data_IF_367569615262
#
_entry.id   IF_367569615262
#
_cell.length_a   1.000
_cell.length_b   1.000
_cell.length_c   1.000
_cell.angle_alpha   90.00
_cell.angle_beta   90.00
_cell.angle_gamma   90.00
#
_symmetry.space_group_name_H-M   'P 1'
#
loop_
_entity.id
_entity.type
_entity.pdbx_description
1 polymer ?
#
# COMPACT_ATOMS: atom_id res chain seq x y z
N UNK A 1 8.42 -3.67 11.16
CA UNK A 1 9.12 -4.01 10.28
C UNK A 1 8.85 -3.17 8.96
N UNK A 2 9.70 -2.49 8.71
CA UNK A 2 9.17 -2.03 7.25
C UNK A 2 9.28 -3.23 6.04
N UNK A 3 8.34 -3.14 5.51
CA UNK A 3 8.11 -3.89 4.01
C UNK A 3 9.06 -4.13 2.97
N UNK A 4 9.77 -2.59 2.77
CA UNK A 4 10.40 -2.55 2.14
C UNK A 4 11.79 -1.64 2.15
N UNK A 5 12.66 -1.71 1.97
CA UNK A 5 13.55 0.05 1.93
C UNK A 5 12.94 0.95 1.15
N UNK A 6 12.45 2.03 1.95
CA UNK A 6 11.56 2.78 1.67
C UNK A 6 11.52 4.40 2.35
N UNK A 7 11.15 5.43 2.07
CA UNK A 7 10.90 6.04 3.05
C UNK A 7 9.29 6.35 3.37
N UNK A 8 9.00 6.46 4.09
CA UNK A 8 7.70 6.82 5.27
C UNK A 8 7.29 8.08 4.80
N UNK A 9 6.09 8.54 3.58
CA UNK A 9 5.64 9.38 2.93
C UNK A 9 4.49 9.89 3.76
N UNK A 10 3.59 9.06 4.34
CA UNK A 10 2.17 9.37 4.73
C UNK A 10 1.62 8.35 6.08
N UNK A 11 1.57 8.65 7.10
CA UNK A 11 1.21 8.29 7.74
C UNK A 11 -0.46 8.67 8.34
N UNK A 12 -1.39 8.08 8.12
CA UNK A 12 -2.50 8.75 8.83
C UNK A 12 -3.93 8.13 8.91
N UNK A 13 -5.03 8.22 9.86
CA UNK A 13 -6.22 7.79 10.46
C UNK A 13 -6.70 7.63 8.86
N UNK A 14 -7.62 6.46 8.82
CA UNK A 14 -8.51 6.00 7.56
C UNK A 14 -10.06 6.57 7.96
N UNK A 15 -10.78 7.75 7.29
CA UNK A 15 -11.42 8.78 7.66
C UNK A 15 -13.01 7.51 7.65
N UNK A 16 -13.90 8.10 8.64
CA UNK A 16 -15.51 7.06 8.39
C UNK A 16 -15.83 6.77 7.03
N UNK A 17 -15.46 8.40 6.07
CA UNK A 17 -15.80 7.83 4.79
C UNK A 17 -14.88 7.35 4.14
N UNK A 18 -14.04 6.80 4.41
CA UNK A 18 -12.57 6.72 3.57
C UNK A 18 -11.91 7.13 3.38
N UNK A 19 -11.56 8.47 3.47
CA UNK A 19 -10.82 9.83 3.25
C UNK A 19 -9.69 9.41 3.55
N UNK A 20 -8.45 10.02 3.10
CA UNK A 20 -7.10 9.58 2.92
C UNK A 20 -6.64 11.50 3.36
N UNK A 21 -6.42 11.89 4.57
CA UNK A 21 -5.63 13.10 5.00
C UNK A 21 -4.13 13.12 4.30
N UNK A 22 -4.18 13.92 3.22
CA UNK A 22 -2.58 14.07 2.88
C UNK A 22 -2.26 15.75 2.90
N UNK A 23 -0.93 15.48 3.51
CA UNK A 23 0.27 17.05 3.07
C UNK A 23 -0.72 17.87 1.85
N UNK A 24 -1.19 19.03 1.75
CA UNK A 24 -1.38 19.79 0.66
C UNK A 24 -0.02 20.32 0.01
N UNK A 25 0.31 19.88 -1.19
CA UNK A 25 1.28 20.19 -2.48
C UNK A 25 0.56 21.77 -3.07
N UNK A 26 1.37 23.06 -2.99
CA UNK A 26 1.07 24.04 -3.62
C UNK A 26 -0.43 24.61 -3.12
N UNK A 27 -0.98 24.16 -2.18
CA UNK A 27 -1.91 24.92 -1.01
C UNK A 27 -3.08 24.04 -2.14
N UNK A 28 -2.65 23.12 -2.60
CA UNK A 28 -3.82 22.05 -3.01
C UNK A 28 -3.95 20.97 -2.24
N UNK A 29 -5.22 20.93 -1.35
CA UNK A 29 -5.76 19.65 -0.55
C UNK A 29 -6.45 18.59 -2.25
N UNK A 30 -5.99 17.39 -1.87
CA UNK A 30 -6.64 16.20 -2.48
C UNK A 30 -7.64 15.33 -1.82
N UNK A 31 -8.45 15.36 -2.21
CA UNK A 31 -9.64 14.21 -1.65
C UNK A 31 -8.92 12.84 -2.43
N UNK A 32 -8.50 12.07 -1.74
CA UNK A 32 -8.27 10.45 -1.77
C UNK A 32 -9.18 9.54 -0.96
N UNK A 33 -9.61 8.60 -1.35
CA UNK A 33 -10.24 7.34 -0.71
C UNK A 33 -9.57 6.25 -0.73
N UNK A 34 -9.45 5.43 0.63
CA UNK A 34 -8.89 4.08 0.29
C UNK A 34 -9.18 3.16 -0.66
N UNK A 35 -10.71 3.45 -1.03
CA UNK A 35 -11.32 2.96 -1.82
C UNK A 35 -11.37 3.42 -3.47
N UNK A 36 -10.35 4.56 -3.50
CA UNK A 36 -9.89 5.07 -4.68
C UNK A 36 -8.90 4.24 -5.25
N UNK A 37 -8.40 3.54 -3.96
CA UNK A 37 -7.18 3.18 -4.21
C UNK A 37 -7.24 1.46 -4.58
N UNK A 38 -8.14 0.38 -3.62
CA UNK A 38 -9.03 -0.35 -3.72
C UNK A 38 -9.33 -0.97 -4.82
N UNK A 39 -10.78 -0.30 -5.34
CA UNK A 39 -11.33 -0.01 -6.02
C UNK A 39 -12.28 -1.45 -5.79
N UNK A 40 -12.87 -1.55 -4.59
CA UNK A 40 -13.58 -2.42 -3.89
C UNK A 40 -14.13 -1.87 -2.61
N UNK A 41 -15.20 -1.54 -2.49
CA UNK A 41 -15.73 -0.69 -1.54
C UNK A 41 -16.46 -1.59 -0.62
N UNK A 42 -16.46 -2.70 -0.31
CA UNK A 42 -16.45 -4.25 0.69
C UNK A 42 -14.81 -4.32 1.68
N UNK A 43 -13.97 -4.02 1.17
CA UNK A 43 -12.67 -4.66 1.48
C UNK A 43 -12.55 -3.14 2.07
N UNK A 44 -12.92 -2.32 1.32
CA UNK A 44 -12.11 -0.92 2.12
C UNK A 44 -13.11 -0.77 3.25
N UNK A 45 -14.44 -0.69 3.86
CA UNK A 45 -15.03 -0.60 4.56
C UNK A 45 -14.66 -1.03 5.85
N UNK A 46 -13.73 -2.38 5.92
CA UNK A 46 -13.38 -3.06 6.80
C UNK A 46 -11.65 -2.31 7.76
N UNK A 47 -11.82 -0.96 6.78
CA UNK A 47 -10.27 -0.49 7.30
C UNK A 47 -11.08 0.93 7.68
N UNK A 48 -12.30 1.49 7.67
CA UNK A 48 -12.59 2.55 8.47
C UNK A 48 -12.18 2.63 9.87
N UNK A 49 -11.95 4.07 9.85
CA UNK A 49 -11.69 4.40 11.36
C UNK A 49 -9.96 3.92 11.58
N UNK A 50 -9.28 3.14 10.35
CA UNK A 50 -8.13 2.49 10.58
C UNK A 50 -7.08 3.30 10.58
N UNK A 51 -5.84 2.71 10.42
CA UNK A 51 -4.25 3.43 10.01
C UNK A 51 -3.95 3.07 8.33
N UNK A 52 -3.95 3.93 7.79
CA UNK A 52 -3.28 4.29 6.47
C UNK A 52 -1.53 4.65 6.38
N UNK A 53 -0.59 3.70 6.10
CA UNK A 53 0.40 4.21 5.79
C UNK A 53 0.99 4.20 4.14
N UNK A 54 1.45 5.12 3.87
CA UNK A 54 2.30 5.15 2.26
C UNK A 54 3.78 5.41 2.18
N UNK A 55 4.14 4.26 2.13
CA UNK A 55 6.27 4.46 1.27
C UNK A 55 6.16 4.64 0.29
N UNK A 56 7.61 5.51 -0.08
CA UNK A 56 8.05 6.01 -1.28
C UNK A 56 9.18 5.24 -1.77
N UNK A 57 9.18 4.37 -2.75
CA UNK A 57 10.41 3.84 -2.74
C UNK A 57 11.28 4.38 -4.26
N UNK A 58 12.45 5.40 -3.63
CA UNK A 58 13.28 6.03 -4.65
C UNK A 58 13.48 5.06 -5.81
N UNK A 59 13.91 5.48 -7.25
CA UNK A 59 14.21 4.63 -8.24
C UNK A 59 15.80 3.98 -8.19
N UNK A 60 16.68 4.55 -6.86
CA UNK A 60 17.99 3.52 -6.34
C UNK A 60 17.83 2.74 -5.20
N UNK A 61 16.50 2.64 -4.49
CA UNK A 61 15.96 1.99 -3.74
C UNK A 61 15.52 0.23 -3.84
N UNK A 62 15.69 -0.25 -3.14
CA UNK A 62 16.03 -1.64 -3.24
C UNK A 62 14.13 -2.13 -3.32
N UNK A 63 13.74 -2.47 -4.54
CA UNK A 63 12.20 -2.31 -4.89
C UNK A 63 12.25 -3.92 -4.68
N UNK A 64 12.63 -4.56 -3.88
CA UNK A 64 12.18 -5.89 -3.55
C UNK A 64 11.01 -5.72 -1.94
N UNK A 65 9.86 -6.44 -1.74
CA UNK A 65 8.75 -6.19 -1.17
C UNK A 65 8.80 -7.62 0.17
N UNK A 66 8.98 -7.80 1.03
CA UNK A 66 8.93 -9.00 2.59
C UNK A 66 7.14 -8.56 3.16
N UNK A 67 6.66 -9.62 2.99
CA UNK A 67 5.76 -9.65 4.06
C UNK A 67 5.90 -8.72 5.29
N UNK A 68 5.03 -7.91 5.80
CA UNK A 68 4.99 -7.47 6.85
C UNK A 68 4.86 -7.69 7.98
N UNK A 69 3.83 -8.50 8.53
CA UNK A 69 3.48 -9.57 9.23
C UNK A 69 3.04 -10.76 8.47
N UNK A 70 3.49 -11.94 9.82
CA UNK A 70 2.82 -13.44 9.40
C UNK A 70 1.43 -13.74 9.07
N UNK A 71 0.94 -14.34 8.43
CA UNK A 71 -0.14 -14.61 8.13
C UNK A 71 -0.58 -15.27 7.01
N UNK A 72 -2.01 -15.68 6.49
CA UNK A 72 -2.24 -15.89 5.28
C UNK A 72 -2.81 -14.92 3.96
N UNK A 73 -2.18 -15.55 2.45
CA UNK A 73 -2.65 -14.47 1.95
C UNK A 73 -4.35 -14.87 1.95
N UNK A 74 -5.12 -14.38 1.96
CA UNK A 74 -6.81 -14.52 1.87
C UNK A 74 -7.30 -14.33 0.33
N UNK A 75 -7.02 -13.06 -0.12
CA UNK A 75 -6.73 -13.12 -1.86
C UNK A 75 -6.04 -11.62 -2.14
N UNK A 76 -5.86 -11.89 -3.74
CA UNK A 76 -5.54 -10.59 -4.56
C UNK A 76 -6.17 -9.85 -5.55
N UNK A 77 -5.67 -8.40 -5.69
CA UNK A 77 -6.37 -7.67 -6.85
C UNK A 77 -5.78 -7.10 -7.87
N UNK A 78 -5.73 -7.08 -9.10
CA UNK A 78 -4.68 -6.73 -9.90
C UNK A 78 -6.07 -5.72 -10.63
N UNK A 79 -5.17 -4.61 -10.95
CA UNK A 79 -5.85 -3.52 -11.53
C UNK A 79 -4.91 -2.53 -12.40
N UNK A 80 -4.78 -3.21 -13.74
CA UNK A 80 -4.17 -2.57 -14.81
C UNK A 80 -4.47 -1.42 -14.65
N UNK A 81 -3.41 -0.33 -15.23
CA UNK A 81 -3.53 0.89 -15.37
C UNK A 81 -2.06 1.74 -16.27
N UNK A 82 -1.72 3.10 -15.59
CA UNK A 82 -0.67 3.86 -16.57
C UNK A 82 0.25 3.39 -15.72
N UNK A 83 1.70 4.11 -15.91
CA UNK A 83 2.46 4.23 -15.16
C UNK A 83 3.63 5.55 -15.17
N UNK A 84 2.31 6.26 -15.01
CA UNK A 84 2.71 8.45 -14.89
C UNK A 84 3.65 7.87 -13.17
N UNK A 85 4.80 8.73 -13.63
CA UNK A 85 5.89 8.95 -12.39
C UNK A 85 4.94 9.72 -10.62
N UNK A 86 5.17 8.94 -9.74
CA UNK A 86 4.33 9.13 -8.57
C UNK A 86 4.80 10.62 -8.16
N UNK A 87 6.22 10.52 -8.03
CA UNK A 87 6.93 11.67 -7.64
C UNK A 87 6.10 13.45 -8.10
N UNK A 88 5.50 13.42 -9.23
CA UNK A 88 5.36 14.81 -9.94
C UNK A 88 3.59 14.69 -9.81
N UNK A 89 3.01 13.46 -10.53
CA UNK A 89 1.42 13.28 -10.89
C UNK A 89 1.05 12.26 -9.44
N UNK A 90 0.26 12.59 -8.29
CA UNK A 90 -0.49 11.91 -7.32
C UNK A 90 -1.68 11.71 -7.82
N UNK A 91 -2.19 11.65 -8.99
CA UNK A 91 -3.00 10.70 -9.26
C UNK A 91 -2.74 9.38 -9.85
N UNK A 92 -1.32 9.14 -9.93
CA UNK A 92 -1.03 7.78 -10.05
C UNK A 92 -0.99 6.92 -9.01
N UNK A 93 -1.50 7.39 -7.83
CA UNK A 93 -1.89 6.08 -6.52
C UNK A 93 -2.89 5.54 -6.92
N UNK A 94 -4.56 6.32 -8.40
CA UNK A 94 -5.53 5.37 -8.63
C UNK A 94 -5.03 5.28 -10.20
N UNK A 95 -4.45 5.84 -10.85
CA UNK A 95 -4.11 5.80 -12.35
C UNK A 95 -3.40 4.66 -12.79
N UNK A 96 -2.36 4.33 -11.90
CA UNK A 96 -1.44 3.51 -12.31
C UNK A 96 -1.76 2.00 -12.24
N UNK A 97 -1.07 1.38 -12.64
CA UNK A 97 -1.22 -0.42 -12.47
C UNK A 97 -1.04 -0.56 -10.58
N UNK A 98 -1.95 -1.33 -10.49
CA UNK A 98 -1.92 -1.61 -8.76
C UNK A 98 -2.53 -3.10 -8.33
N UNK A 99 -1.21 -4.01 -7.28
CA UNK A 99 -1.95 -4.67 -7.13
C UNK A 99 -2.40 -4.83 -5.95
N UNK A 100 -3.22 -5.30 -4.79
CA UNK A 100 -3.93 -5.20 -3.84
C UNK A 100 -3.49 -6.65 -3.42
N UNK A 101 -3.12 -7.11 -2.18
CA UNK A 101 -3.24 -8.26 -1.84
C UNK A 101 -3.63 -8.11 -0.12
N UNK A 102 -4.84 -9.03 0.38
CA UNK A 102 -5.43 -9.11 2.09
C UNK A 102 -4.91 -10.12 2.00
N UNK A 103 -4.09 -10.03 3.24
CA UNK A 103 -3.21 -10.79 4.31
C UNK A 103 -4.39 -10.84 5.86
N UNK A 104 -4.40 -12.51 6.02
CA UNK A 104 -5.02 -12.27 7.01
C UNK A 104 -4.30 -12.93 8.06
N UNK A 105 -3.99 -11.95 9.02
CA UNK A 105 -2.72 -11.79 9.90
C UNK A 105 -3.05 -13.01 11.20
N UNK A 106 -2.00 -13.53 11.89
CA UNK A 106 -1.80 -14.12 12.84
C UNK A 106 -2.61 -13.71 13.82
N UNK A 107 -2.44 -11.92 13.82
CA UNK A 107 -3.20 -11.66 15.00
C UNK A 107 -4.76 -11.55 14.95
N UNK A 108 -5.17 -12.00 14.13
CA UNK A 108 -6.47 -12.17 13.88
C UNK A 108 -7.52 -11.20 13.49
N UNK A 109 -6.59 -9.97 12.43
CA UNK A 109 -7.34 -9.35 11.77
C UNK A 109 -6.53 -9.10 10.58
N UNK A 110 -7.30 -9.06 9.34
CA UNK A 110 -6.92 -8.74 8.22
C UNK A 110 -6.52 -7.49 7.59
N UNK A 111 -4.75 -7.36 6.98
CA UNK A 111 -3.96 -6.28 6.55
C UNK A 111 -4.06 -6.00 4.76
N UNK A 112 -4.48 -4.93 4.57
CA UNK A 112 -3.84 -4.84 2.68
C UNK A 112 -3.15 -4.27 2.29
N UNK A 113 -2.27 -5.13 1.44
CA UNK A 113 -0.99 -4.17 1.13
C UNK A 113 -1.05 -3.57 -0.34
N UNK A 114 -0.72 -2.75 -1.03
CA UNK A 114 -1.13 -2.50 -2.54
C UNK A 114 0.36 -1.96 -3.14
N UNK A 115 0.86 -2.72 -4.34
CA UNK A 115 1.81 -2.33 -5.04
C UNK A 115 1.08 -1.32 -6.10
N UNK A 116 1.83 -0.12 -5.88
CA UNK A 116 1.75 0.44 -7.14
C UNK A 116 2.70 1.05 -8.35
N UNK A 117 2.90 0.45 -9.18
CA UNK A 117 3.70 1.12 -9.96
C UNK A 117 3.52 2.20 -10.79
N UNK A 118 4.73 2.66 -11.11
CA UNK A 118 5.28 4.38 -11.45
C UNK A 118 6.65 4.03 -12.46
N UNK A 119 6.74 5.12 -13.20
CA UNK A 119 7.63 5.23 -14.16
C UNK A 119 7.95 4.92 -15.09
N UNK A 120 7.30 4.58 -16.22
CA UNK A 120 8.09 3.91 -17.39
C UNK A 120 8.08 2.18 -17.29
N UNK A 121 8.29 1.94 -16.61
CA UNK A 121 8.50 0.04 -16.21
C UNK A 121 7.18 -0.40 -15.90
N UNK A 122 6.27 -0.79 -16.24
CA UNK A 122 5.19 -1.88 -16.03
C UNK A 122 5.77 -3.17 -15.67
N UNK A 123 5.03 -3.42 -14.08
CA UNK A 123 5.84 -4.96 -13.79
C UNK A 123 5.65 -5.26 -12.22
N UNK A 124 4.78 -4.87 -11.98
CA UNK A 124 4.70 -5.38 -10.73
C UNK A 124 4.49 -7.48 -10.70
N UNK A 125 5.60 -7.52 -9.51
CA UNK A 125 5.47 -9.31 -9.91
C UNK A 125 5.62 -9.61 -8.49
N UNK A 126 4.76 -10.56 -7.84
CA UNK A 126 4.23 -11.23 -6.84
C UNK A 126 4.77 -12.40 -6.27
N UNK A 127 5.42 -12.77 -5.09
CA UNK A 127 5.75 -14.30 -5.15
C UNK A 127 5.15 -14.96 -4.76
N UNK A 128 4.01 -14.89 -4.06
CA UNK A 128 2.71 -15.56 -3.25
C UNK A 128 1.70 -15.96 -3.75
N UNK A 129 1.15 -16.89 -3.01
CA UNK A 129 -0.39 -18.46 -3.29
C UNK A 129 -0.93 -17.66 -2.64
N UNK A 130 -2.57 -17.67 -3.14
CA UNK A 130 -3.58 -17.40 -2.37
C UNK A 130 -4.10 -18.94 -1.52
N UNK A 131 -4.28 -18.69 -0.35
CA UNK A 131 -4.64 -19.88 0.38
C UNK A 131 -2.89 -19.96 1.07
N UNK A 132 -2.19 -19.63 1.19
CA UNK A 132 -0.64 -20.22 1.63
C UNK A 132 -0.48 -19.46 2.69
N UNK A 133 0.05 -19.67 3.79
CA UNK A 133 1.01 -18.99 4.93
C UNK A 133 2.38 -18.44 4.94
N UNK A 134 2.58 -17.16 5.04
CA UNK A 134 3.83 -17.39 4.71
C UNK A 134 4.43 -16.01 6.26
N UNK A 135 5.56 -16.50 6.45
CA UNK A 135 5.87 -15.53 7.78
C UNK A 135 6.53 -13.90 7.28
N UNK A 136 6.43 -13.52 8.37
CA UNK A 136 7.33 -12.04 8.27
C UNK A 136 8.47 -12.08 7.51
N UNK A 137 8.85 -11.28 6.55
CA UNK A 137 10.05 -10.76 6.19
C UNK A 137 10.34 -12.00 4.96
N UNK A 138 9.29 -12.91 4.87
CA UNK A 138 9.66 -13.67 3.39
C UNK A 138 9.04 -12.97 2.23
N UNK A 139 9.60 -13.75 1.00
CA UNK A 139 9.04 -12.86 -0.40
C UNK A 139 7.79 -12.47 -0.31
N UNK A 140 7.38 -10.98 -0.32
CA UNK A 140 5.77 -10.38 -1.11
C UNK A 140 5.88 -10.72 -3.00
N UNK A 141 7.56 -9.85 -3.04
CA UNK A 141 7.35 -9.22 -4.47
C UNK A 141 8.07 -8.03 -4.58
N UNK A 142 8.31 -8.08 -5.97
CA UNK A 142 9.16 -6.73 -6.37
C UNK A 142 8.59 -5.98 -7.36
N UNK A 143 9.08 -4.50 -7.14
CA UNK A 143 8.94 -4.04 -8.96
C UNK A 143 9.99 -3.97 -9.70
N UNK A 144 10.16 -3.53 -10.81
CA UNK A 144 11.64 -3.27 -11.93
C UNK A 144 11.98 -1.93 -11.51
N UNK A 145 11.06 -1.07 -11.31
CA UNK A 145 11.65 0.72 -10.99
C UNK A 145 10.48 1.50 -10.55
N UNK A 146 11.12 2.27 -9.52
CA UNK A 146 10.15 3.74 -8.66
C UNK A 146 8.81 3.73 -9.05
N UNK A 147 8.26 3.04 -7.51
CA UNK A 147 7.05 2.85 -7.04
C UNK A 147 6.77 3.34 -5.39
N UNK A 148 5.48 2.98 -5.39
CA UNK A 148 4.85 3.28 -4.16
C UNK A 148 4.25 2.01 -3.27
N UNK A 149 4.20 1.76 -2.30
CA UNK A 149 3.28 0.71 -1.84
C UNK A 149 2.39 1.32 -0.45
N UNK A 150 1.43 1.04 -0.38
CA UNK A 150 0.17 1.57 0.48
C UNK A 150 0.09 0.07 1.62
N UNK A 151 -0.25 0.32 2.94
CA UNK A 151 -0.68 -0.77 3.64
C UNK A 151 -2.19 0.06 4.64
N UNK A 152 -3.08 -0.59 4.90
CA UNK A 152 -4.15 -0.36 5.39
C UNK A 152 -4.29 -1.09 6.47
N UNK A 153 -4.63 -1.25 7.99
CA UNK A 153 -4.87 -1.84 9.10
C UNK A 153 -6.24 -1.22 9.92
N UNK A 154 -7.22 -2.14 10.43
CA UNK A 154 -8.62 -1.93 10.68
C UNK A 154 -7.96 -0.69 11.88
N UNK A 155 -8.74 -0.77 12.73
CA UNK A 155 -9.09 0.44 13.90
C UNK A 155 -8.24 -0.53 15.15
N UNK A 156 -7.96 0.47 15.50
CA UNK A 156 -6.96 -0.18 16.91
C UNK A 156 -6.11 -1.36 17.17
N UNK A 157 -5.37 -1.85 15.93
CA UNK A 157 -5.07 -2.65 15.29
C UNK A 157 -2.91 -2.65 15.67
N UNK A 158 -2.83 -1.30 15.03
CA UNK A 158 -1.43 -0.85 14.86
C UNK A 158 -0.98 0.18 15.62
N UNK A 159 0.06 0.07 16.10
CA UNK A 159 1.14 1.74 16.52
C UNK A 159 1.97 1.82 15.68
N UNK A 160 1.96 3.09 14.81
CA UNK A 160 3.26 3.82 14.09
C UNK A 160 4.37 4.17 15.19
N UNK A 161 5.49 3.02 15.07
CA UNK A 161 6.85 3.72 15.57
C UNK A 161 7.96 4.69 14.87
N UNK A 162 7.39 4.96 13.62
CA UNK A 162 8.01 5.79 12.97
C UNK A 162 7.26 7.11 12.15
N UNK A 163 7.84 8.18 11.85
CA UNK A 163 7.58 9.00 11.68
C UNK A 163 7.74 9.58 10.00
N UNK A 164 6.83 10.14 9.42
CA UNK A 164 7.14 10.72 7.59
C UNK A 164 8.27 11.18 7.77
N UNK A 165 9.30 10.81 6.39
CA UNK A 165 10.41 10.90 6.63
C UNK A 165 11.58 10.11 6.99
N UNK A 166 11.49 9.15 7.61
CA UNK A 166 12.03 7.93 8.17
C UNK A 166 12.04 7.28 7.13
#
# INVERSE_FOLDING_TARGET
>A
MSPAQSKVETLTTIGANLDLEEKAIFGRQRHLSLNDILKDSELASKFAGGSYAKFYLAPWDLHFLVFPASGRVADYSYKAGLAVPLLFMKSGDVLNERLSVTIQTEWGFPIVFVMIGSWMVNGIHHAFHVGQEYSKGEDLGYFKVGSSVVMACPPETVEWLCRPGE
#
